data_IF_832984792316
#
_entry.id   IF_832984792316
#
_cell.length_a   1.000
_cell.length_b   1.000
_cell.length_c   1.000
_cell.angle_alpha   90.00
_cell.angle_beta   90.00
_cell.angle_gamma   90.00
#
_symmetry.space_group_name_H-M   'P 1'
#
loop_
_entity.id
_entity.type
_entity.pdbx_description
1 polymer ?
#
# COMPACT_ATOMS: atom_id res chain seq x y z
N UNK A 1 15.73 -17.70 -4.45
CA UNK A 1 14.33 -17.23 -5.86
C UNK A 1 13.50 -17.81 -5.54
N UNK A 2 12.80 -18.79 -5.42
CA UNK A 2 11.58 -19.47 -5.31
C UNK A 2 10.51 -18.84 -4.30
N UNK A 3 10.94 -18.99 -2.54
CA UNK A 3 10.63 -18.35 -1.81
C UNK A 3 10.10 -16.46 -1.79
N UNK A 4 11.33 -16.08 -2.88
CA UNK A 4 10.82 -14.60 -2.82
C UNK A 4 9.24 -14.38 -3.98
N UNK A 5 9.93 -14.89 -4.89
CA UNK A 5 8.81 -15.23 -5.98
C UNK A 5 7.37 -15.81 -5.50
N UNK A 6 7.33 -16.70 -4.54
CA UNK A 6 5.89 -17.09 -3.88
C UNK A 6 5.52 -16.08 -2.79
N UNK A 7 6.39 -15.12 -2.26
CA UNK A 7 6.05 -14.18 -1.24
C UNK A 7 5.32 -12.89 -2.06
N UNK A 8 5.27 -12.78 -3.62
CA UNK A 8 5.01 -12.05 -4.66
C UNK A 8 3.55 -12.54 -5.52
N UNK A 9 3.02 -13.85 -4.76
CA UNK A 9 2.36 -14.34 -5.45
C UNK A 9 0.75 -13.71 -4.88
N UNK A 10 -0.06 -13.08 -5.70
CA UNK A 10 -1.24 -11.91 -5.20
C UNK A 10 -2.05 -13.28 -4.12
N UNK A 11 -2.71 -12.41 -2.93
CA UNK A 11 -3.30 -13.35 -1.69
C UNK A 11 -4.49 -13.15 -2.61
N UNK A 12 -5.05 -14.32 -3.22
CA UNK A 12 -7.05 -13.65 -3.81
C UNK A 12 -7.44 -14.18 -2.20
N UNK A 13 -8.03 -12.70 -2.03
CA UNK A 13 -9.01 -13.11 -0.78
C UNK A 13 -10.72 -13.24 -1.39
N UNK A 14 -10.82 -13.56 -2.41
CA UNK A 14 -12.26 -13.68 -3.23
C UNK A 14 -12.70 -15.09 -3.34
N UNK A 15 -11.53 -16.12 -2.88
CA UNK A 15 -11.76 -17.49 -3.10
C UNK A 15 -12.37 -18.26 -2.02
N UNK A 16 -12.53 -17.39 -0.97
CA UNK A 16 -12.27 -18.04 0.71
C UNK A 16 -13.94 -17.50 1.45
N UNK A 17 -14.69 -17.00 0.18
CA UNK A 17 -16.07 -16.42 0.96
C UNK A 17 -17.39 -17.83 0.88
N UNK A 18 -16.82 -19.00 -0.21
CA UNK A 18 -17.71 -19.80 -1.05
C UNK A 18 -17.78 -20.94 -0.30
N UNK A 19 -17.15 -21.57 0.79
CA UNK A 19 -16.39 -22.90 0.93
C UNK A 19 -16.99 -22.40 2.71
N UNK A 20 -17.54 -21.60 3.32
CA UNK A 20 -18.04 -21.84 4.69
C UNK A 20 -19.39 -22.04 4.68
N UNK A 21 -19.78 -22.96 4.56
CA UNK A 21 -21.56 -23.07 3.85
C UNK A 21 -21.94 -24.16 4.80
N UNK A 22 -21.04 -24.66 5.92
CA UNK A 22 -21.90 -26.57 6.55
C UNK A 22 -20.95 -26.34 7.90
N UNK A 23 -21.57 -26.74 8.59
CA UNK A 23 -21.55 -27.30 10.05
C UNK A 23 -21.70 -26.39 11.50
N UNK A 24 -23.17 -26.14 11.77
CA UNK A 24 -23.18 -25.34 13.09
C UNK A 24 -23.99 -26.71 13.33
N UNK A 25 -22.92 -27.17 14.70
CA UNK A 25 -23.56 -27.93 16.19
C UNK A 25 -23.59 -27.25 17.00
N UNK A 26 -24.82 -27.70 17.66
CA UNK A 26 -25.18 -27.20 19.25
C UNK A 26 -24.04 -27.10 20.32
N UNK A 27 -23.92 -26.41 20.91
CA UNK A 27 -23.21 -26.30 22.41
C UNK A 27 -24.14 -25.18 23.02
N UNK A 28 -24.41 -25.60 24.30
CA UNK A 28 -24.91 -24.66 25.18
C UNK A 28 -24.09 -24.46 26.25
N UNK A 29 -24.07 -23.29 26.99
CA UNK A 29 -23.34 -23.19 28.55
C UNK A 29 -22.28 -22.40 28.50
N UNK A 30 -21.76 -21.25 29.15
CA UNK A 30 -22.16 -21.14 30.61
C UNK A 30 -21.48 -19.97 31.50
N UNK A 31 -21.28 -18.94 31.37
CA UNK A 31 -20.66 -17.99 33.16
C UNK A 31 -19.34 -18.42 33.09
N UNK A 32 -18.92 -16.99 33.18
CA UNK A 32 -18.43 -16.07 33.91
C UNK A 32 -16.99 -16.63 35.17
N UNK A 33 -16.08 -15.87 34.67
CA UNK A 33 -15.40 -14.72 35.84
C UNK A 33 -14.15 -14.10 35.23
N UNK A 34 -13.78 -13.16 35.81
CA UNK A 34 -12.39 -12.21 35.49
C UNK A 34 -11.84 -12.29 36.61
N UNK A 35 -10.22 -12.83 36.65
CA UNK A 35 -9.67 -12.92 37.79
C UNK A 35 -8.28 -12.07 37.08
N UNK A 36 -7.73 -10.92 37.20
CA UNK A 36 -6.76 -10.35 37.25
C UNK A 36 -5.73 -10.59 38.29
N UNK A 37 -4.44 -11.88 38.23
CA UNK A 37 -3.27 -11.90 39.22
C UNK A 37 -2.13 -10.81 38.17
N UNK A 38 -1.67 -9.96 38.85
CA UNK A 38 -0.54 -8.82 38.84
C UNK A 38 0.19 -9.65 39.60
N UNK A 39 1.25 -10.37 38.90
CA UNK A 39 2.56 -10.57 40.12
C UNK A 39 3.88 -9.72 39.92
N UNK A 40 4.35 -8.83 40.69
CA UNK A 40 5.24 -8.10 40.41
C UNK A 40 6.77 -9.08 41.25
N UNK A 41 8.03 -8.50 40.96
CA UNK A 41 9.06 -8.73 41.21
C UNK A 41 9.61 -10.30 41.89
N UNK A 42 10.57 -10.47 41.55
CA UNK A 42 11.80 -9.64 41.79
C UNK A 42 13.41 -10.31 41.30
N UNK A 43 14.40 -9.84 41.21
CA UNK A 43 15.83 -9.69 40.72
C UNK A 43 16.89 -10.05 41.71
N UNK A 44 17.46 -10.89 42.22
CA UNK A 44 18.84 -10.72 42.57
C UNK A 44 19.96 -12.15 42.66
N UNK A 45 21.08 -11.56 42.47
CA UNK A 45 22.32 -12.24 41.98
C UNK A 45 23.08 -13.26 42.90
N UNK A 46 23.42 -14.42 42.93
CA UNK A 46 24.83 -14.91 43.07
C UNK A 46 24.68 -16.03 43.89
N UNK A 47 25.34 -17.48 43.54
CA UNK A 47 25.55 -18.27 44.42
C UNK A 47 26.18 -19.69 43.89
N UNK A 48 27.60 -19.49 43.64
CA UNK A 48 28.23 -20.90 42.99
C UNK A 48 28.06 -22.15 44.05
N UNK A 49 28.23 -23.23 43.23
CA UNK A 49 27.68 -24.35 43.74
C UNK A 49 27.71 -25.73 42.46
N UNK A 50 28.33 -26.67 43.06
CA UNK A 50 28.96 -27.66 41.76
C UNK A 50 27.88 -28.17 41.34
N UNK A 51 28.54 -29.01 40.31
CA UNK A 51 27.58 -29.88 39.07
C UNK A 51 27.83 -31.14 39.74
N UNK A 52 26.59 -31.68 40.34
CA UNK A 52 26.35 -33.73 40.98
C UNK A 52 25.54 -34.01 39.64
N UNK A 53 25.63 -34.65 38.71
CA UNK A 53 25.35 -35.47 37.53
C UNK A 53 24.35 -37.14 38.60
N UNK A 54 23.31 -36.48 39.31
CA UNK A 54 22.13 -37.63 39.47
C UNK A 54 21.46 -38.32 38.45
N UNK A 55 21.66 -38.91 37.64
CA UNK A 55 20.65 -39.67 36.76
C UNK A 55 19.75 -40.16 36.91
N UNK A 56 19.05 -39.41 36.90
CA UNK A 56 17.55 -40.49 37.36
C UNK A 56 16.83 -40.24 36.20
N UNK A 57 16.25 -41.19 35.48
CA UNK A 57 15.15 -41.39 34.29
C UNK A 57 13.66 -41.31 35.06
N UNK A 58 13.11 -40.12 34.45
CA UNK A 58 11.84 -40.51 34.69
C UNK A 58 11.43 -39.65 33.10
N UNK A 59 10.13 -40.97 32.79
CA UNK A 59 9.58 -40.56 31.77
C UNK A 59 8.55 -39.58 31.36
N UNK A 60 8.73 -37.86 31.47
CA UNK A 60 7.36 -37.51 31.30
C UNK A 60 7.49 -36.37 29.95
N UNK A 61 6.88 -37.29 28.46
CA UNK A 61 6.60 -36.33 27.56
C UNK A 61 5.41 -35.19 27.55
N UNK A 62 6.39 -34.24 28.49
CA UNK A 62 5.70 -33.07 28.38
C UNK A 62 6.14 -32.03 26.99
N UNK A 63 4.72 -32.74 26.15
CA UNK A 63 4.46 -32.09 25.38
C UNK A 63 4.42 -30.13 25.54
N UNK A 64 5.36 -29.85 24.67
CA UNK A 64 5.50 -28.13 24.50
C UNK A 64 4.71 -28.02 23.43
N UNK A 65 3.49 -27.60 24.03
CA UNK A 65 2.20 -27.07 23.91
C UNK A 65 2.91 -25.62 23.61
N UNK A 66 3.64 -25.10 22.48
CA UNK A 66 3.71 -24.01 21.71
C UNK A 66 2.29 -23.23 21.76
N UNK A 67 1.84 -22.38 22.69
CA UNK A 67 0.65 -21.43 22.71
C UNK A 67 0.86 -21.14 22.00
N UNK A 68 0.69 -20.89 20.18
CA UNK A 68 0.48 -19.84 19.25
C UNK A 68 -0.52 -19.34 19.92
N UNK A 69 0.31 -18.47 19.72
CA UNK A 69 -0.76 -17.49 20.44
C UNK A 69 -1.66 -16.69 19.35
N UNK A 70 -3.11 -16.90 19.09
CA UNK A 70 -3.99 -16.68 18.50
C UNK A 70 -4.00 -14.89 18.11
N UNK A 71 -2.56 -14.69 17.45
CA UNK A 71 -2.29 -12.96 17.43
C UNK A 71 -4.02 -12.49 16.83
N UNK A 72 -4.82 -11.62 17.94
CA UNK A 72 -5.84 -11.04 17.20
C UNK A 72 -6.11 -11.03 15.43
N UNK A 73 -6.94 -10.81 15.39
CA UNK A 73 -6.74 -10.83 14.04
C UNK A 73 -7.08 -9.85 12.60
N UNK A 74 -5.82 -8.54 13.53
CA UNK A 74 -5.81 -7.34 13.05
C UNK A 74 -4.26 -6.89 13.30
N UNK A 75 -3.51 -7.73 13.98
CA UNK A 75 -2.34 -7.63 13.61
C UNK A 75 -1.14 -7.03 12.89
N UNK A 76 -1.39 -5.83 12.00
CA UNK A 76 -0.61 -5.45 11.06
C UNK A 76 -0.58 -4.08 11.79
N UNK A 77 1.35 -4.08 11.89
CA UNK A 77 1.46 -2.89 12.66
C UNK A 77 1.07 -1.35 12.39
N UNK A 78 0.96 -0.69 13.23
CA UNK A 78 0.32 1.09 12.57
C UNK A 78 0.92 1.69 11.14
N UNK A 79 2.46 1.11 11.72
CA UNK A 79 3.05 1.90 10.33
C UNK A 79 3.00 1.46 9.25
N UNK A 80 2.77 0.05 8.83
CA UNK A 80 2.21 -0.88 7.56
C UNK A 80 1.19 0.21 7.22
N UNK A 81 0.21 0.15 7.82
CA UNK A 81 -1.24 0.48 7.31
C UNK A 81 -1.29 1.84 7.23
N UNK A 82 -0.55 2.79 7.61
CA UNK A 82 0.08 3.88 7.04
C UNK A 82 1.25 4.03 5.46
N UNK A 83 1.53 3.07 5.69
CA UNK A 83 2.78 2.86 4.39
C UNK A 83 1.94 2.17 3.09
N UNK A 84 0.80 1.85 3.91
CA UNK A 84 -0.26 1.28 2.71
C UNK A 84 -1.49 2.51 1.96
N UNK A 85 -1.35 3.22 3.12
CA UNK A 85 -2.47 4.40 2.74
C UNK A 85 -2.00 5.35 2.08
N UNK A 86 -0.65 5.41 2.27
CA UNK A 86 0.43 6.17 1.32
C UNK A 86 0.84 5.79 0.03
N UNK A 87 1.04 4.67 -0.32
CA UNK A 87 1.12 3.96 -1.48
C UNK A 87 -0.23 3.84 -2.46
N UNK A 88 -1.44 4.06 -1.87
CA UNK A 88 -2.43 3.73 -2.66
C UNK A 88 -2.63 5.47 -3.05
N UNK A 89 -2.52 6.81 -2.29
CA UNK A 89 -2.60 7.55 -2.49
C UNK A 89 -1.18 8.14 -3.88
N UNK A 90 -0.19 7.95 -3.43
CA UNK A 90 0.88 8.39 -3.96
C UNK A 90 0.22 7.63 -5.51
N UNK A 91 0.99 6.34 -5.94
CA UNK A 91 0.41 5.66 -6.69
C UNK A 91 -0.07 6.16 -7.64
N UNK A 92 -1.59 6.32 -7.87
CA UNK A 92 -2.18 7.08 -8.80
C UNK A 92 -1.71 8.55 -9.14
N UNK A 93 -1.48 9.13 -8.01
CA UNK A 93 -1.44 10.60 -8.07
C UNK A 93 -0.04 11.02 -9.10
N UNK A 94 1.13 9.93 -8.50
CA UNK A 94 2.38 10.20 -9.51
C UNK A 94 2.13 9.82 -10.79
N UNK A 95 1.51 8.93 -10.99
CA UNK A 95 0.92 8.40 -12.50
C UNK A 95 0.27 10.13 -13.36
N UNK A 96 -0.69 10.06 -12.17
CA UNK A 96 -1.34 11.85 -13.17
C UNK A 96 -0.46 12.62 -13.30
N UNK A 97 0.43 13.10 -12.68
CA UNK A 97 1.60 14.14 -12.50
C UNK A 97 2.31 13.81 -14.00
N UNK A 98 2.65 12.72 -13.74
CA UNK A 98 3.58 12.05 -15.31
C UNK A 98 2.73 11.91 -16.33
N UNK A 99 1.20 11.78 -16.31
CA UNK A 99 0.47 11.78 -17.54
C UNK A 99 0.35 13.11 -17.92
N UNK A 100 -0.08 14.06 -16.71
CA UNK A 100 -0.31 15.63 -17.25
C UNK A 100 0.70 16.74 -18.19
N UNK A 101 1.67 16.33 -17.50
CA UNK A 101 3.16 16.69 -18.03
C UNK A 101 3.35 16.50 -19.58
N UNK A 102 3.42 14.97 -19.42
CA UNK A 102 3.54 14.48 -20.94
C UNK A 102 2.37 14.55 -21.90
N UNK A 103 1.14 14.92 -21.89
CA UNK A 103 0.17 15.79 -22.09
C UNK A 103 0.35 16.74 -22.77
N UNK A 104 1.19 18.14 -21.92
CA UNK A 104 1.47 19.05 -21.75
C UNK A 104 2.62 19.35 -22.90
N UNK A 105 3.60 18.47 -22.91
CA UNK A 105 4.05 18.63 -23.92
C UNK A 105 3.87 17.72 -25.02
N UNK A 106 3.22 16.97 -25.38
CA UNK A 106 2.40 16.90 -26.28
C UNK A 106 1.76 17.77 -27.44
N UNK A 107 1.13 18.54 -26.66
CA UNK A 107 -0.01 19.41 -26.94
C UNK A 107 1.02 20.73 -27.44
N UNK A 108 2.30 20.68 -27.67
CA UNK A 108 3.42 22.45 -27.83
C UNK A 108 2.90 22.89 -26.70
N UNK A 109 2.42 22.95 -25.74
CA UNK A 109 2.08 24.03 -24.88
C UNK A 109 3.04 23.86 -24.27
N UNK A 110 4.02 25.01 -24.53
CA UNK A 110 5.01 25.73 -23.43
C UNK A 110 4.27 26.10 -22.59
N UNK A 111 3.47 24.63 -21.38
CA UNK A 111 2.93 25.10 -19.91
C UNK A 111 4.15 25.11 -19.56
N UNK A 112 4.58 26.46 -19.17
CA UNK A 112 5.70 26.96 -18.61
C UNK A 112 5.50 26.82 -17.13
N UNK A 113 5.35 25.78 -16.47
CA UNK A 113 4.69 25.72 -15.21
C UNK A 113 6.25 25.65 -14.45
N UNK A 114 7.24 25.64 -15.19
CA UNK A 114 8.87 25.75 -14.10
C UNK A 114 10.02 25.98 -15.52
N UNK A 115 9.56 26.77 -16.12
CA UNK A 115 11.01 27.66 -16.96
C UNK A 115 11.88 28.43 -16.05
N UNK A 116 11.37 28.06 -14.81
CA UNK A 116 12.34 29.14 -13.66
C UNK A 116 13.49 27.80 -12.87
N UNK A 117 12.86 26.37 -12.53
CA UNK A 117 14.04 25.78 -12.00
C UNK A 117 14.72 25.05 -13.03
N UNK A 118 15.57 24.48 -12.37
CA UNK A 118 16.70 23.45 -12.34
C UNK A 118 15.96 22.60 -13.45
N UNK A 119 16.91 22.15 -14.91
CA UNK A 119 15.81 21.10 -15.97
C UNK A 119 16.16 19.87 -14.96
N UNK A 120 17.29 18.95 -14.32
CA UNK A 120 17.03 18.22 -13.37
C UNK A 120 15.73 18.20 -12.28
N UNK A 121 15.41 18.65 -11.92
CA UNK A 121 14.10 19.61 -10.66
C UNK A 121 12.90 18.54 -11.73
N UNK A 122 12.67 19.28 -13.39
CA UNK A 122 11.74 19.17 -13.94
C UNK A 122 11.73 17.51 -14.19
N UNK A 123 13.11 16.97 -14.66
CA UNK A 123 13.35 15.05 -14.98
C UNK A 123 12.43 14.27 -13.57
N UNK A 124 12.97 15.38 -12.92
CA UNK A 124 12.43 14.36 -11.42
C UNK A 124 11.54 14.23 -11.14
N UNK A 125 11.08 15.49 -11.01
CA UNK A 125 8.84 15.53 -10.58
C UNK A 125 8.16 14.84 -11.56
N UNK A 126 7.99 14.91 -12.64
CA UNK A 126 7.35 14.91 -13.45
C UNK A 126 7.96 13.03 -14.05
N UNK A 127 8.93 12.65 -14.92
CA UNK A 127 9.44 11.35 -15.15
C UNK A 127 9.76 10.97 -14.34
N UNK A 128 10.70 10.80 -13.69
CA UNK A 128 11.15 9.56 -12.50
C UNK A 128 10.08 9.61 -11.72
N UNK A 129 8.85 10.57 -10.93
CA UNK A 129 7.85 10.22 -10.31
C UNK A 129 7.22 9.06 -10.59
N UNK A 130 6.53 8.97 -12.20
CA UNK A 130 5.89 8.14 -12.94
C UNK A 130 6.76 7.04 -12.97
N UNK A 131 8.08 7.12 -13.30
CA UNK A 131 8.60 5.77 -13.87
C UNK A 131 8.77 4.73 -12.17
N UNK A 132 9.52 5.93 -10.85
CA UNK A 132 9.32 4.56 -10.40
C UNK A 132 8.25 4.28 -9.37
N UNK A 133 7.27 4.95 -9.19
CA UNK A 133 6.22 4.07 -9.08
C UNK A 133 5.58 2.48 -9.92
N UNK A 134 5.96 3.06 -11.40
CA UNK A 134 5.37 1.79 -12.03
C UNK A 134 6.83 0.51 -11.87
N UNK A 135 8.06 1.28 -11.71
CA UNK A 135 8.53 0.48 -10.87
C UNK A 135 7.89 -0.63 -9.48
N UNK A 136 7.87 0.33 -9.15
CA UNK A 136 7.11 -0.46 -7.44
C UNK A 136 6.43 -0.82 -7.55
N UNK A 137 5.00 -0.58 -8.37
CA UNK A 137 4.40 -1.60 -8.85
C UNK A 137 4.15 -2.83 -9.24
N UNK A 138 5.57 -3.30 -9.64
CA UNK A 138 5.92 -4.34 -10.47
C UNK A 138 6.58 -5.35 -9.68
N UNK A 139 7.28 -4.40 -8.75
CA UNK A 139 8.80 -4.92 -7.95
C UNK A 139 7.90 -5.31 -7.14
N UNK A 140 7.18 -4.32 -5.78
CA UNK A 140 6.43 -4.50 -4.62
C UNK A 140 5.13 -5.47 -4.47
N UNK A 141 5.58 -6.46 -3.13
CA UNK A 141 3.87 -7.07 -3.32
C UNK A 141 2.83 -6.66 -2.75
N UNK A 142 2.77 -4.99 -2.51
CA UNK A 142 1.78 -4.14 -2.21
C UNK A 142 0.45 -4.28 -2.98
N UNK A 143 -0.31 -4.66 -1.71
CA UNK A 143 -1.74 -5.26 -3.10
C UNK A 143 -2.73 -3.10 -3.34
N UNK A 144 -3.23 -3.42 -4.28
CA UNK A 144 -3.65 -2.15 -4.54
C UNK A 144 -5.92 -3.08 -4.48
N UNK A 145 -6.55 -2.14 -3.91
CA UNK A 145 -7.71 -2.94 -3.58
C UNK A 145 -8.91 -1.78 -4.44
N UNK A 146 -9.37 -2.04 -5.51
CA UNK A 146 -10.45 -1.02 -5.74
C UNK A 146 -11.39 -0.20 -4.83
N UNK A 147 -11.87 -0.76 -3.80
CA UNK A 147 -12.73 -0.12 -2.36
C UNK A 147 -11.81 1.13 -1.84
N UNK A 148 -10.71 1.38 -2.12
CA UNK A 148 -9.59 2.01 -1.39
C UNK A 148 -9.32 3.69 -2.40
N UNK A 149 -10.61 3.91 -3.31
CA UNK A 149 -10.45 5.20 -4.33
C UNK A 149 -10.22 6.02 -3.23
N UNK A 150 -10.80 5.82 -1.98
CA UNK A 150 -10.82 7.37 -0.99
C UNK A 150 -10.11 7.44 -0.84
N UNK A 151 -8.56 6.74 -0.43
CA UNK A 151 -7.28 7.45 -0.19
C UNK A 151 -6.37 8.53 -1.09
N UNK A 152 -6.77 8.01 -2.52
CA UNK A 152 -6.06 9.68 -3.26
C UNK A 152 -7.04 10.88 -3.54
N UNK A 153 -9.08 10.12 -3.50
CA UNK A 153 -9.39 11.21 -3.32
C UNK A 153 -9.45 12.34 -2.04
N UNK A 154 -9.33 11.79 -0.61
CA UNK A 154 -9.03 12.51 0.40
C UNK A 154 -8.18 13.47 0.09
N UNK A 155 -7.07 12.95 -0.17
CA UNK A 155 -5.57 13.78 -0.19
C UNK A 155 -5.61 14.56 -1.82
N UNK A 156 -6.22 14.92 -2.53
CA UNK A 156 -6.61 15.65 -3.97
C UNK A 156 -7.19 16.23 -3.22
N UNK A 157 -8.82 16.35 -2.34
CA UNK A 157 -9.38 17.27 -2.11
C UNK A 157 -8.53 18.12 -0.47
N UNK A 158 -8.00 17.66 0.29
CA UNK A 158 -7.08 18.23 1.18
C UNK A 158 -6.24 19.20 0.12
N UNK A 159 -5.58 18.46 -0.80
CA UNK A 159 -5.06 19.58 -1.31
C UNK A 159 -5.36 20.96 -1.97
N UNK A 160 -6.47 21.17 -2.69
CA UNK A 160 -7.39 21.55 -3.12
C UNK A 160 -8.23 22.63 -2.21
N UNK A 161 -8.08 22.56 -1.24
CA UNK A 161 -8.30 23.13 0.05
C UNK A 161 -7.54 23.91 0.26
N UNK A 162 -6.04 23.82 0.32
CA UNK A 162 -4.94 24.36 0.74
C UNK A 162 -4.90 25.03 -0.52
N UNK A 163 -4.95 25.03 -1.62
CA UNK A 163 -4.77 26.24 -2.82
C UNK A 163 -5.63 27.28 -2.70
N UNK A 164 -7.26 27.10 -1.95
CA UNK A 164 -8.21 27.98 -1.92
C UNK A 164 -7.56 28.80 -0.86
N UNK A 165 -6.91 28.31 0.26
CA UNK A 165 -6.84 29.15 1.32
C UNK A 165 -5.25 29.74 1.02
N UNK A 166 -4.90 29.64 0.43
CA UNK A 166 -3.27 30.34 -0.13
C UNK A 166 -3.70 31.35 -0.67
N UNK A 167 -4.66 31.02 -1.82
CA UNK A 167 -5.10 32.58 -2.76
C UNK A 167 -6.05 33.35 -1.86
N UNK A 168 -7.15 32.99 -1.19
CA UNK A 168 -7.61 33.99 -0.36
C UNK A 168 -6.37 34.41 0.46
N UNK A 169 -5.80 33.86 0.99
CA UNK A 169 -4.75 34.24 2.12
C UNK A 169 -3.59 35.90 1.35
N UNK A 170 -3.50 35.55 -0.29
CA UNK A 170 -3.03 36.49 -0.71
C UNK A 170 -2.04 36.02 -0.48
N UNK A 171 -1.65 34.43 -1.10
CA UNK A 171 0.17 33.78 -1.12
C UNK A 171 0.50 34.28 -3.05
N UNK A 172 1.79 34.35 -2.82
CA UNK A 172 2.48 35.01 -4.25
C UNK A 172 3.65 33.57 -4.17
N UNK A 173 3.33 32.98 -5.40
CA UNK A 173 4.41 32.22 -6.28
C UNK A 173 5.61 32.69 -6.39
N UNK A 174 6.98 31.99 -6.70
CA UNK A 174 8.17 31.83 -6.68
C UNK A 174 8.14 33.62 -7.89
N UNK A 175 7.79 33.08 -8.61
CA UNK A 175 7.16 34.25 -9.79
C UNK A 175 6.40 35.52 -9.21
N UNK A 176 6.27 35.65 -8.11
CA UNK A 176 5.25 37.33 -8.20
C UNK A 176 3.67 36.65 -8.60
N UNK A 177 3.20 35.59 -8.98
CA UNK A 177 1.65 35.30 -9.19
C UNK A 177 1.50 34.75 -8.09
N UNK A 178 -0.43 35.02 -8.14
CA UNK A 178 -0.72 34.63 -7.09
C UNK A 178 -1.86 32.99 -7.23
N UNK A 179 -1.27 32.50 -8.07
CA UNK A 179 -1.46 31.22 -8.19
C UNK A 179 -0.53 30.24 -8.12
N UNK A 180 -0.56 29.14 -7.77
CA UNK A 180 1.00 28.14 -7.29
C UNK A 180 0.63 27.36 -8.72
N UNK A 181 -0.77 27.52 -8.76
CA UNK A 181 -1.04 26.69 -10.77
C UNK A 181 -1.24 27.67 -11.82
N UNK A 182 -0.88 27.74 -12.46
CA UNK A 182 -1.88 28.60 -14.10
C UNK A 182 -2.97 27.78 -14.26
N UNK A 183 -3.72 26.85 -14.21
CA UNK A 183 -4.39 25.64 -14.31
C UNK A 183 -5.30 26.03 -13.28
N UNK A 184 -5.05 26.40 -12.38
CA UNK A 184 -6.03 26.61 -11.22
C UNK A 184 -5.48 28.06 -10.48
N UNK A 185 -6.05 29.23 -11.41
CA UNK A 185 -6.44 30.51 -11.09
C UNK A 185 -7.56 30.73 -10.56
N UNK A 186 -7.47 31.35 -9.79
CA UNK A 186 -8.75 31.84 -8.68
C UNK A 186 -9.39 33.35 -9.49
N UNK A 187 -8.45 33.87 -9.77
CA UNK A 187 -8.98 35.31 -10.27
C UNK A 187 -10.05 35.07 -10.65
N UNK A 188 -10.73 36.44 -10.76
CA UNK A 188 -11.86 37.11 -11.63
C UNK A 188 -12.03 37.01 -12.66
N UNK A 189 -11.39 36.53 -13.73
CA UNK A 189 -11.26 36.31 -15.06
C UNK A 189 -11.35 34.53 -15.33
N UNK A 190 -10.70 33.85 -13.94
CA UNK A 190 -10.23 32.31 -14.43
C UNK A 190 -11.04 31.51 -13.23
N UNK A 191 -11.63 32.13 -12.32
CA UNK A 191 -12.13 31.29 -11.93
C UNK A 191 -13.35 29.83 -11.98
N UNK A 192 -14.05 30.34 -12.71
CA UNK A 192 -15.14 29.43 -13.62
C UNK A 192 -13.97 28.35 -14.22
N UNK A 193 -13.32 28.35 -14.80
CA UNK A 193 -12.69 27.49 -15.59
C UNK A 193 -11.89 26.74 -14.72
N UNK A 194 -11.31 26.99 -13.99
CA UNK A 194 -9.98 26.31 -12.34
C UNK A 194 -11.31 25.76 -11.75
N UNK A 195 -12.24 26.05 -11.31
CA UNK A 195 -13.19 24.70 -10.75
C UNK A 195 -13.53 24.17 -11.23
N UNK A 196 -14.05 24.09 -12.46
CA UNK A 196 -14.76 22.99 -13.58
C UNK A 196 -13.20 22.37 -13.31
N UNK A 197 -12.05 22.41 -14.06
CA UNK A 197 -10.56 21.89 -14.05
C UNK A 197 -10.40 20.86 -12.61
N UNK A 198 -10.46 21.27 -11.38
CA UNK A 198 -10.53 20.80 -10.28
C UNK A 198 -11.66 19.61 -9.99
N UNK A 199 -12.71 20.06 -10.39
CA UNK A 199 -14.14 19.10 -10.33
C UNK A 199 -13.52 18.09 -10.81
N UNK A 200 -13.46 17.98 -12.40
CA UNK A 200 -13.25 17.27 -13.17
C UNK A 200 -11.72 16.10 -12.54
N UNK A 201 -10.84 16.91 -12.38
CA UNK A 201 -9.88 16.42 -11.70
C UNK A 201 -10.22 15.64 -10.29
N UNK A 202 -11.00 16.32 -9.42
CA UNK A 202 -10.91 15.55 -8.30
C UNK A 202 -12.18 14.18 -8.53
N UNK A 203 -13.25 14.29 -9.50
CA UNK A 203 -14.66 13.44 -9.59
C UNK A 203 -14.14 12.27 -10.62
N UNK A 204 -12.83 12.49 -12.07
CA UNK A 204 -12.83 11.70 -13.15
C UNK A 204 -11.32 11.18 -12.96
N UNK A 205 -10.86 12.26 -12.78
CA UNK A 205 -9.44 11.77 -13.30
C UNK A 205 -9.00 10.95 -12.32
N UNK A 206 -8.78 11.63 -10.97
CA UNK A 206 -8.23 10.94 -10.03
C UNK A 206 -8.99 9.56 -9.69
N UNK A 207 -9.50 9.20 -9.61
CA UNK A 207 -10.75 7.69 -9.62
C UNK A 207 -10.16 6.81 -10.92
N UNK A 208 -10.39 7.68 -11.93
CA UNK A 208 -9.91 7.01 -13.23
C UNK A 208 -7.80 6.46 -13.44
N UNK A 209 -7.24 7.38 -12.73
CA UNK A 209 -5.60 6.82 -12.24
C UNK A 209 -5.80 5.94 -10.92
N UNK A 210 -6.98 5.91 -9.90
CA UNK A 210 -6.88 4.87 -8.76
C UNK A 210 -7.12 3.21 -9.83
N UNK A 211 -8.29 3.42 -10.78
CA UNK A 211 -8.25 2.05 -11.59
C UNK A 211 -7.40 1.89 -12.52
N UNK A 212 -6.78 2.45 -12.99
CA UNK A 212 -5.15 2.08 -13.58
C UNK A 212 -4.08 1.47 -12.98
N UNK A 213 -3.55 2.51 -12.35
CA UNK A 213 -2.94 1.62 -10.77
C UNK A 213 -3.52 0.15 -10.45
N UNK A 214 -4.99 0.28 -10.38
CA UNK A 214 -5.55 -1.23 -9.46
C UNK A 214 -5.51 -2.27 -11.31
N UNK A 215 -5.62 -1.77 -11.96
CA UNK A 215 -5.11 -2.43 -13.21
C UNK A 215 -4.06 -2.94 -13.22
N UNK A 216 -2.75 -2.11 -12.96
CA UNK A 216 -1.42 -2.66 -13.15
C UNK A 216 -0.97 -3.49 -12.07
N UNK A 217 -1.82 -3.56 -11.12
CA UNK A 217 -2.01 -4.87 -10.28
C UNK A 217 -2.28 -5.51 -10.22
N UNK A 218 -3.40 -5.98 -11.04
CA UNK A 218 -3.99 -7.45 -11.89
C UNK A 218 -3.16 -7.42 -13.18
N UNK A 219 -2.70 -6.83 -13.89
CA UNK A 219 -1.40 -7.22 -14.73
C UNK A 219 -0.79 -7.92 -14.26
N UNK A 220 0.24 -7.49 -13.79
CA UNK A 220 1.08 -8.01 -12.76
C UNK A 220 0.84 -9.27 -11.63
N UNK A 221 -0.11 -9.02 -11.15
CA UNK A 221 -0.58 -10.73 -10.53
C UNK A 221 -0.85 -11.39 -11.69
N UNK A 222 -1.73 -11.25 -13.08
CA UNK A 222 -1.61 -12.05 -14.23
C UNK A 222 -0.11 -12.72 -14.49
N UNK A 223 0.95 -12.09 -14.77
CA UNK A 223 2.26 -12.13 -15.23
C UNK A 223 2.69 -13.01 -14.51
N UNK A 224 2.79 -12.90 -12.95
CA UNK A 224 3.35 -13.73 -11.87
C UNK A 224 2.41 -15.21 -11.64
N UNK A 225 1.09 -14.92 -12.17
CA UNK A 225 0.79 -16.76 -12.34
C UNK A 225 1.22 -17.49 -13.94
N UNK A 226 1.06 -16.47 -14.77
CA UNK A 226 2.26 -17.37 -15.71
C UNK A 226 2.95 -17.76 -15.78
N UNK A 227 3.93 -17.31 -15.26
CA UNK A 227 5.39 -17.10 -15.12
C UNK A 227 5.92 -18.17 -14.33
N UNK A 228 5.01 -18.34 -13.13
CA UNK A 228 4.93 -19.78 -12.01
C UNK A 228 4.41 -20.93 -12.48
N UNK A 229 3.51 -20.56 -13.42
CA UNK A 229 2.61 -21.98 -14.04
C UNK A 229 3.73 -22.33 -15.22
N UNK A 230 4.26 -21.92 -15.80
CA UNK A 230 5.08 -22.91 -16.56
C UNK A 230 6.31 -22.79 -16.11
N UNK A 231 6.59 -22.55 -14.57
CA UNK A 231 7.84 -23.31 -14.48
C UNK A 231 7.22 -24.52 -13.35
N UNK A 232 6.22 -24.75 -13.16
CA UNK A 232 5.37 -25.85 -12.25
C UNK A 232 5.42 -26.87 -13.22
N UNK A 233 4.94 -26.59 -14.52
CA UNK A 233 5.26 -27.57 -16.05
C UNK A 233 6.02 -28.30 -16.07
N UNK A 234 7.30 -27.40 -16.25
CA UNK A 234 8.61 -27.74 -16.76
C UNK A 234 9.14 -28.83 -15.82
N UNK A 235 9.07 -28.43 -14.32
CA UNK A 235 9.11 -29.12 -13.22
C UNK A 235 9.05 -30.23 -13.13
N UNK A 236 7.55 -30.47 -12.92
CA UNK A 236 6.73 -31.88 -13.78
C UNK A 236 7.26 -32.42 -14.62
N UNK A 237 7.80 -31.95 -15.85
CA UNK A 237 7.71 -32.45 -17.24
C UNK A 237 9.42 -33.36 -16.68
N UNK A 238 10.65 -32.64 -16.07
CA UNK A 238 11.64 -33.02 -16.16
C UNK A 238 11.72 -34.31 -14.62
N UNK A 239 10.51 -34.24 -14.15
CA UNK A 239 10.64 -35.41 -13.06
C UNK A 239 9.85 -36.61 -13.96
N UNK A 240 9.20 -36.65 -14.89
CA UNK A 240 8.86 -37.92 -15.41
C UNK A 240 9.60 -38.39 -16.62
N UNK A 241 10.50 -37.79 -16.73
CA UNK A 241 11.74 -38.11 -17.52
C UNK A 241 12.92 -38.09 -17.18
N UNK A 242 12.74 -38.37 -16.12
CA UNK A 242 13.91 -39.48 -14.78
C UNK A 242 13.42 -40.37 -14.30
N UNK A 243 11.92 -41.36 -14.20
CA UNK A 243 11.78 -42.31 -13.81
C UNK A 243 11.71 -42.86 -15.12
#
# INVERSE_FOLDING_TARGET
MAAIVTSLACPDVDSRCHERGNSSTLALGGKHKTSSRRLRESFSPGGTGNFEVESDSEDSNDGLSVDVSTAPPDDLCWYHKTMWVLYNTMAPIALLITFLRTLAMGFGTSFEWTNHLNPLTDILHHFCNGGIVLVDIFVSATPTRLLHFAHPLAYSFIYNMFLIIYWVSGGWGITGERWVYPVVDYSDEHWRPSVIFVLIGLFVVVPVFHLLVFGLYKLRCALVRCVLGTAADGAERTRLLSE
#
